data_IF_973711491825
#
_entry.id   IF_973711491825
#
_cell.length_a   1.000
_cell.length_b   1.000
_cell.length_c   1.000
_cell.angle_alpha   90.00
_cell.angle_beta   90.00
_cell.angle_gamma   90.00
#
_symmetry.space_group_name_H-M   'P 1'
#
loop_
_entity.id
_entity.type
_entity.pdbx_description
1 polymer ?
#
# COMPACT_ATOMS: atom_id res chain seq x y z
N UNK A 1 12.10 8.60 -2.65
CA UNK A 1 10.97 8.53 -3.43
C UNK A 1 9.95 9.32 -2.85
N UNK A 2 9.39 9.14 -1.58
CA UNK A 2 8.19 10.04 -0.63
C UNK A 2 8.68 11.37 -0.90
N UNK A 3 9.59 12.05 -1.29
CA UNK A 3 9.48 13.82 -1.55
C UNK A 3 9.23 13.69 -3.01
N UNK A 4 9.19 12.86 -3.97
CA UNK A 4 8.74 13.20 -5.08
C UNK A 4 7.61 13.00 -5.91
N UNK A 5 6.77 11.94 -4.75
CA UNK A 5 4.79 11.72 -4.00
C UNK A 5 4.74 13.09 -3.53
N UNK A 6 5.19 13.72 -2.53
CA UNK A 6 5.10 14.96 -2.24
C UNK A 6 4.83 15.74 -2.84
N UNK A 7 5.49 15.98 -4.19
CA UNK A 7 5.95 17.28 -4.97
C UNK A 7 4.89 17.00 -6.36
N UNK A 8 3.95 16.01 -5.84
CA UNK A 8 2.74 15.71 -7.31
C UNK A 8 3.58 14.59 -8.05
N UNK A 9 4.38 14.00 -7.97
CA UNK A 9 4.83 13.07 -9.33
C UNK A 9 4.36 11.99 -8.95
N UNK A 10 3.91 11.07 -9.65
CA UNK A 10 3.07 9.96 -9.26
C UNK A 10 4.36 8.69 -9.69
N UNK A 11 3.84 7.40 -9.79
CA UNK A 11 5.00 6.23 -9.67
C UNK A 11 5.25 5.97 -10.78
N UNK A 12 4.93 6.21 -12.19
CA UNK A 12 5.36 5.83 -13.21
C UNK A 12 6.31 6.84 -13.83
N UNK A 13 5.79 7.97 -13.29
CA UNK A 13 7.14 9.21 -13.78
C UNK A 13 7.77 9.16 -12.55
N UNK A 14 8.09 8.43 -11.71
CA UNK A 14 9.43 7.84 -11.01
C UNK A 14 10.16 6.93 -11.29
N UNK A 15 9.62 5.88 -11.78
CA UNK A 15 9.73 4.70 -12.48
C UNK A 15 10.67 5.04 -13.31
N UNK A 16 9.93 6.09 -14.26
CA UNK A 16 10.68 7.04 -15.76
C UNK A 16 12.14 6.97 -15.39
N UNK A 17 12.53 8.12 -13.93
CA UNK A 17 13.71 8.42 -13.99
C UNK A 17 14.42 7.56 -13.15
N UNK A 18 14.18 6.32 -12.74
CA UNK A 18 15.12 5.70 -11.84
C UNK A 18 14.65 4.12 -12.57
N UNK A 19 15.54 3.91 -14.27
CA UNK A 19 14.99 2.72 -15.06
C UNK A 19 16.31 1.47 -14.41
N UNK A 20 16.79 1.97 -13.53
CA UNK A 20 17.87 0.80 -12.36
C UNK A 20 17.38 0.23 -12.02
N UNK A 21 15.31 0.52 -11.36
CA UNK A 21 14.91 -0.47 -10.79
C UNK A 21 13.56 -0.93 -11.09
N UNK A 22 13.12 -2.05 -11.23
CA UNK A 22 11.76 -2.26 -11.36
C UNK A 22 10.80 -1.78 -10.99
N UNK A 23 9.48 -1.08 -11.28
CA UNK A 23 8.37 -1.02 -10.99
C UNK A 23 8.06 -1.12 -10.28
N UNK A 24 7.99 -2.26 -9.47
CA UNK A 24 7.68 -2.77 -8.25
C UNK A 24 8.10 -2.69 -7.49
N UNK A 25 9.96 -2.24 -7.92
CA UNK A 25 10.53 -1.96 -6.68
C UNK A 25 10.76 -0.32 -6.38
N UNK A 26 10.37 0.25 -7.32
CA UNK A 26 9.69 1.68 -6.75
C UNK A 26 8.04 1.72 -6.34
N UNK A 27 6.99 0.92 -6.40
CA UNK A 27 6.23 1.01 -6.36
C UNK A 27 6.08 0.74 -4.38
N UNK A 28 6.97 -0.46 -3.92
CA UNK A 28 7.71 -0.97 -2.71
C UNK A 28 8.04 -0.13 -1.76
N UNK A 29 9.14 0.73 -2.41
CA UNK A 29 9.91 1.58 -2.07
C UNK A 29 9.41 3.26 -1.26
N UNK A 30 8.16 3.45 -1.71
CA UNK A 30 7.47 4.83 -1.02
C UNK A 30 6.63 4.50 -0.36
N UNK A 31 7.13 5.08 0.92
CA UNK A 31 6.20 5.32 2.59
C UNK A 31 4.53 5.39 2.47
N UNK A 32 4.28 6.27 1.26
CA UNK A 32 2.69 6.43 1.77
C UNK A 32 1.83 5.44 0.09
N UNK A 33 1.55 4.07 1.20
CA UNK A 33 0.50 3.85 0.92
C UNK A 33 -0.83 3.92 1.02
N UNK A 34 -0.74 4.99 0.58
CA UNK A 34 -2.41 5.65 0.53
C UNK A 34 -3.34 4.59 1.10
N UNK A 35 -4.55 4.59 2.22
CA UNK A 35 -5.45 3.61 2.63
C UNK A 35 -6.11 3.61 1.22
N UNK A 36 -6.22 4.41 0.27
CA UNK A 36 -7.59 4.30 -1.23
C UNK A 36 -6.05 3.35 -1.96
N UNK A 37 -4.97 3.70 -1.99
CA UNK A 37 -4.23 2.78 -3.08
C UNK A 37 -4.04 0.84 -2.64
N UNK A 38 -4.13 0.82 -1.28
CA UNK A 38 -3.93 -0.65 -0.78
C UNK A 38 -5.59 -0.98 -0.72
N UNK A 39 -6.40 -0.48 -0.90
CA UNK A 39 -8.03 -0.55 -1.17
C UNK A 39 -7.80 -1.37 -2.25
N UNK A 40 -7.68 -0.39 -3.62
CA UNK A 40 -7.28 -0.79 -4.96
C UNK A 40 -6.51 -2.05 -5.39
N UNK A 41 -5.59 -2.37 -4.45
CA UNK A 41 -4.97 -3.58 -4.75
C UNK A 41 -5.46 -4.58 -4.51
N UNK A 42 -6.35 -4.33 -2.78
CA UNK A 42 -7.19 -5.41 -2.32
C UNK A 42 -8.48 -5.90 -3.26
N UNK A 43 -9.32 -5.07 -3.93
CA UNK A 43 -9.79 -5.16 -4.97
C UNK A 43 -9.48 -5.87 -5.97
N UNK A 44 -8.52 -5.68 -6.41
CA UNK A 44 -7.83 -6.22 -7.60
C UNK A 44 -7.67 -7.67 -7.64
N UNK A 45 -7.37 -7.90 -6.39
CA UNK A 45 -6.96 -9.14 -5.85
C UNK A 45 -8.00 -9.89 -5.56
N UNK A 46 -8.98 -9.56 -5.19
CA UNK A 46 -10.42 -10.29 -4.90
C UNK A 46 -11.17 -10.47 -5.82
N UNK A 47 -10.54 -9.44 -7.25
CA UNK A 47 -11.12 -10.30 -8.52
C UNK A 47 -10.21 -10.98 -9.50
N UNK A 48 -9.22 -10.91 -9.31
CA UNK A 48 -8.05 -12.28 -9.43
C UNK A 48 -8.69 -13.53 -8.82
N UNK A 49 -9.07 -13.84 -7.36
CA UNK A 49 -10.04 -14.85 -6.74
C UNK A 49 -11.00 -15.24 -7.63
N UNK A 50 -11.90 -14.50 -8.38
CA UNK A 50 -13.12 -14.89 -8.35
C UNK A 50 -12.61 -15.61 -10.03
N UNK A 51 -11.83 -14.85 -10.79
CA UNK A 51 -11.50 -15.71 -11.97
C UNK A 51 -10.30 -16.96 -11.87
N UNK A 52 -9.46 -17.28 -10.58
CA UNK A 52 -8.76 -18.42 -10.58
C UNK A 52 -9.45 -19.90 -10.57
N UNK A 53 -8.80 -20.34 -11.49
CA UNK A 53 -9.06 -21.87 -12.14
C UNK A 53 -8.86 -22.44 -10.69
N UNK A 54 -7.53 -23.28 -10.31
CA UNK A 54 -6.93 -23.92 -9.18
C UNK A 54 -7.12 -23.12 -7.74
N UNK A 55 -7.49 -24.68 -6.88
CA UNK A 55 -7.39 -24.34 -5.45
C UNK A 55 -6.00 -23.43 -5.11
N UNK A 56 -4.72 -24.12 -5.79
CA UNK A 56 -3.60 -23.82 -5.14
C UNK A 56 -3.31 -22.09 -5.74
N UNK A 57 -4.34 -21.33 -6.61
CA UNK A 57 -3.75 -20.22 -6.93
C UNK A 57 -5.06 -19.03 -6.08
N UNK A 58 -5.56 -19.64 -6.01
CA UNK A 58 -6.85 -19.27 -4.55
C UNK A 58 -6.03 -19.03 -3.49
N UNK A 59 -5.78 -20.04 -2.48
CA UNK A 59 -5.21 -19.87 -1.23
C UNK A 59 -3.88 -18.87 -1.64
N UNK A 60 -3.50 -19.20 -2.96
CA UNK A 60 -2.05 -17.69 -2.94
C UNK A 60 -2.57 -16.62 -2.38
N UNK A 61 -3.64 -16.23 -3.51
CA UNK A 61 -4.20 -14.94 -3.82
C UNK A 61 -4.89 -14.42 -2.16
N UNK A 62 -5.87 -14.87 -1.78
CA UNK A 62 -6.31 -15.32 -0.52
C UNK A 62 -5.43 -14.69 0.70
N UNK A 63 -3.83 -15.61 0.86
CA UNK A 63 -2.84 -15.02 1.93
C UNK A 63 -2.46 -13.86 1.43
N UNK A 64 -2.44 -13.63 0.09
CA UNK A 64 -1.72 -11.82 -0.28
C UNK A 64 -2.88 -11.05 0.15
N UNK A 65 -4.53 -11.00 0.00
CA UNK A 65 -5.38 -10.53 0.46
C UNK A 65 -5.05 -10.30 2.10
N UNK A 66 -4.91 -11.56 2.77
CA UNK A 66 -4.85 -11.18 4.20
C UNK A 66 -3.75 -10.34 4.50
N UNK A 67 -2.75 -10.63 3.81
CA UNK A 67 -1.15 -9.90 4.17
C UNK A 67 -1.47 -8.27 3.96
N UNK A 68 -2.09 -8.02 2.81
CA UNK A 68 -2.78 -6.13 2.45
C UNK A 68 -3.19 -6.14 3.44
N UNK A 69 -4.38 -6.67 3.93
CA UNK A 69 -5.65 -6.26 5.06
C UNK A 69 -4.61 -5.88 6.34
N UNK A 70 -4.28 -6.82 6.94
CA UNK A 70 -2.95 -6.90 8.12
C UNK A 70 -2.21 -5.59 7.70
N UNK A 71 -1.29 -5.56 7.32
CA UNK A 71 -0.74 -4.07 6.80
C UNK A 71 -1.62 -2.97 6.45
N UNK A 72 -2.97 -2.66 6.20
CA UNK A 72 -3.72 -1.77 6.40
C UNK A 72 -3.94 -1.47 7.37
N UNK A 73 -4.43 -2.56 8.47
CA UNK A 73 -4.59 -2.48 10.01
C UNK A 73 -3.97 -1.77 10.83
N UNK A 74 -2.64 -2.34 10.67
CA UNK A 74 -1.36 -1.90 11.39
C UNK A 74 -0.75 -0.50 10.80
N UNK A 75 -0.89 0.40 9.81
CA UNK A 75 -0.65 1.52 9.73
C UNK A 75 -1.84 2.66 9.91
N UNK A 76 -3.34 2.06 9.67
CA UNK A 76 -4.38 3.02 10.30
C UNK A 76 -3.91 3.12 12.11
N UNK A 77 -3.46 1.85 12.72
CA UNK A 77 -3.39 1.78 14.12
C UNK A 77 -2.13 2.80 14.99
N UNK A 78 -0.96 2.61 13.58
CA UNK A 78 0.44 3.54 13.64
C UNK A 78 -0.44 4.98 13.58
N UNK A 79 -1.12 5.46 12.71
CA UNK A 79 -1.67 6.93 12.68
C UNK A 79 -2.59 7.34 13.21
N UNK A 80 -3.40 6.08 14.13
CA UNK A 80 -4.42 6.46 15.25
C UNK A 80 -3.66 6.98 16.28
N UNK A 81 -2.79 6.26 16.47
CA UNK A 81 -1.77 6.45 17.89
C UNK A 81 -0.97 8.23 17.93
N UNK A 82 -0.38 8.03 16.36
CA UNK A 82 0.52 9.18 16.54
C UNK A 82 -1.06 10.56 17.18
N UNK A 83 -1.92 10.52 16.27
CA UNK A 83 -2.88 11.60 16.15
C UNK A 83 -3.67 11.75 17.97
N UNK A 84 -3.49 11.06 18.45
CA UNK A 84 -3.59 10.82 20.10
C UNK A 84 -2.27 11.67 20.40
N UNK A 85 -1.27 10.89 20.18
CA UNK A 85 -0.09 12.01 21.15
C UNK A 85 0.26 13.72 20.26
N UNK A 86 -0.11 13.55 19.50
CA UNK A 86 -0.36 15.12 18.74
C UNK A 86 -1.74 16.17 19.31
N UNK A 87 -2.76 15.41 19.63
CA UNK A 87 -3.84 15.72 20.71
C UNK A 87 -3.30 15.68 22.46
N UNK A 88 -2.37 15.66 22.40
CA UNK A 88 -1.91 15.76 24.19
C UNK A 88 -0.87 16.96 23.71
N UNK A 89 0.13 17.17 22.87
CA UNK A 89 1.14 17.99 22.43
C UNK A 89 0.07 19.13 22.52
N UNK A 90 -0.99 19.60 21.88
CA UNK A 90 -1.65 20.42 21.51
C UNK A 90 -2.61 21.30 22.42
N UNK A 91 -3.69 20.24 23.58
CA UNK A 91 -4.26 20.62 24.27
C UNK A 91 -3.44 20.89 25.11
N UNK A 92 -2.26 20.80 25.55
CA UNK A 92 -1.39 21.11 27.05
C UNK A 92 -0.95 22.63 26.70
#
# INVERSE_FOLDING_TARGET
MNLLLDRGMNISSIWEKFPHYDYWEIYWSVSDFSLLGKKRIITNRINSVRCATTKVERDKLLSEINSLVTEMYKLTKRNGKKLVEIGKIINR
#
